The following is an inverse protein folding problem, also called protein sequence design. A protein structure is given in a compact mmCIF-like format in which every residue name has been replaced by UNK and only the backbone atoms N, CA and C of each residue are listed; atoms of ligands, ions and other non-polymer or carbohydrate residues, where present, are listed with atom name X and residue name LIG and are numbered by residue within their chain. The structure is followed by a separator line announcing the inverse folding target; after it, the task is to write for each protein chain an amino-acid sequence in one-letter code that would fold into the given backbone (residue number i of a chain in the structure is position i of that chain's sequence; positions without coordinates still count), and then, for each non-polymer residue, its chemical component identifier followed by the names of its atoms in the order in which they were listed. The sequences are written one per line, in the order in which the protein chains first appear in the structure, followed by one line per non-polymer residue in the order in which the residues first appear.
data_IF_441056294520
#
_entry.id   IF_441056294520
#
_cell.length_a   1.000
_cell.length_b   1.000
_cell.length_c   1.000
_cell.angle_alpha   90.00
_cell.angle_beta   90.00
_cell.angle_gamma   90.00
#
_symmetry.space_group_name_H-M   'P 1'
#
loop_
_entity.id
_entity.type
_entity.pdbx_description
1 polymer ?
#
# COMPACT_ATOMS: atom_id res chain seq x y z
N UNK A 1 12.78 34.38 -3.23
CA UNK A 1 12.49 33.75 -2.06
C UNK A 1 11.17 33.60 -1.81
N UNK A 2 11.09 32.56 -1.42
CA UNK A 2 9.59 31.64 -0.51
C UNK A 2 9.92 30.43 -0.81
N UNK A 3 10.17 29.46 0.06
CA UNK A 3 10.12 27.94 0.09
C UNK A 3 8.63 27.81 0.11
N UNK A 4 8.04 27.00 -1.04
CA UNK A 4 6.44 26.25 -0.91
C UNK A 4 7.01 24.97 -0.50
N UNK A 5 6.88 24.79 0.80
CA UNK A 5 6.83 23.19 0.88
C UNK A 5 5.90 22.35 0.70
N UNK A 6 5.79 22.04 -0.66
CA UNK A 6 4.83 21.03 -1.05
C UNK A 6 4.91 20.05 0.03
N UNK A 7 3.82 19.52 0.89
CA UNK A 7 3.84 17.75 0.82
C UNK A 7 2.67 17.66 -0.46
N UNK A 8 3.55 16.83 -1.05
CA UNK A 8 2.79 16.55 -1.94
C UNK A 8 2.29 15.03 -2.14
N UNK A 9 1.01 15.65 -1.54
CA UNK A 9 -0.50 14.56 -1.66
C UNK A 9 0.25 14.41 -3.09
N UNK A 10 1.01 13.42 -3.31
CA UNK A 10 0.88 12.45 -4.81
C UNK A 10 -0.37 12.32 -5.09
N UNK A 11 -0.94 13.15 -6.33
CA UNK A 11 -2.27 12.81 -6.86
C UNK A 11 -1.80 11.87 -7.65
N UNK A 12 -2.16 10.55 -7.14
CA UNK A 12 -1.14 9.81 -7.93
C UNK A 12 -2.19 9.01 -9.12
N UNK A 13 -2.29 9.30 -10.48
CA UNK A 13 -2.90 8.98 -11.60
C UNK A 13 -3.68 8.12 -11.46
N UNK A 14 -5.08 7.72 -11.51
CA UNK A 14 -5.72 7.02 -11.53
C UNK A 14 -5.52 5.73 -11.98
N UNK A 15 -4.82 5.55 -12.73
CA UNK A 15 -4.14 4.33 -13.82
C UNK A 15 -3.15 3.93 -13.51
N UNK A 16 -2.07 3.79 -12.51
CA UNK A 16 -1.18 3.96 -12.63
C UNK A 16 -0.53 2.52 -11.46
N UNK A 17 -0.74 1.37 -11.62
CA UNK A 17 -0.51 0.31 -11.23
C UNK A 17 0.93 0.57 -10.61
N UNK A 18 1.55 0.19 -9.51
CA UNK A 18 2.31 -0.13 -8.38
C UNK A 18 3.34 -1.09 -8.30
N UNK A 19 4.19 -1.45 -8.71
CA UNK A 19 4.90 -2.58 -8.26
C UNK A 19 5.39 -2.68 -6.53
N UNK A 20 5.51 -4.02 -6.25
CA UNK A 20 6.20 -4.12 -4.95
C UNK A 20 7.45 -3.22 -4.57
N UNK A 21 8.87 -3.45 -5.08
CA UNK A 21 9.54 -3.12 -5.31
C UNK A 21 9.71 -1.33 -5.59
N UNK A 22 8.90 -0.83 -6.14
CA UNK A 22 8.40 0.42 -6.27
C UNK A 22 7.73 1.36 -4.64
N UNK A 23 6.45 0.66 -4.30
CA UNK A 23 6.20 0.46 -2.99
C UNK A 23 7.39 0.84 -2.05
N UNK A 24 7.98 -0.40 -1.68
CA UNK A 24 9.27 -0.37 -0.66
C UNK A 24 10.07 0.90 -0.76
N UNK A 25 10.82 1.05 -2.22
CA UNK A 25 11.54 2.35 -2.29
C UNK A 25 11.11 4.01 -2.23
N UNK A 26 9.20 3.91 -2.58
CA UNK A 26 9.19 5.48 -2.42
C UNK A 26 8.30 5.82 -0.98
N UNK A 27 8.04 4.51 -0.14
CA UNK A 27 7.38 4.73 0.91
C UNK A 27 8.22 4.42 1.91
N UNK A 28 9.45 4.08 1.65
CA UNK A 28 10.80 3.33 2.45
C UNK A 28 9.92 2.70 3.77
N UNK A 29 9.45 1.17 3.09
CA UNK A 29 8.87 0.37 3.84
C UNK A 29 9.61 -1.04 3.20
N UNK A 30 9.77 -1.82 4.17
CA UNK A 30 10.40 -3.17 3.73
C UNK A 30 9.66 -4.44 2.99
N UNK A 31 9.92 -5.07 2.01
CA UNK A 31 9.34 -6.16 1.71
C UNK A 31 8.14 -6.56 2.71
N UNK A 32 9.21 -7.25 3.78
CA UNK A 32 8.37 -7.60 5.04
C UNK A 32 7.14 -6.95 5.69
N UNK A 33 6.96 -5.85 5.54
CA UNK A 33 6.18 -4.81 6.38
C UNK A 33 4.45 -4.74 4.88
N UNK A 34 5.45 -4.63 3.76
CA UNK A 34 4.08 -4.96 2.57
C UNK A 34 3.45 -6.68 2.86
N UNK A 35 4.47 -7.29 2.22
CA UNK A 35 4.35 -8.53 2.83
C UNK A 35 2.87 -8.73 4.14
N UNK A 36 3.26 -8.42 5.63
CA UNK A 36 2.06 -8.65 6.40
C UNK A 36 0.93 -7.49 6.50
N UNK A 37 0.98 -6.37 5.34
CA UNK A 37 -0.10 -5.88 5.54
C UNK A 37 -0.73 -6.57 4.17
N UNK A 38 -0.39 -6.91 3.45
CA UNK A 38 -1.31 -8.22 2.02
C UNK A 38 -1.96 -9.04 3.34
N UNK A 39 -1.28 -10.06 4.17
CA UNK A 39 -1.51 -11.24 4.85
C UNK A 39 -2.50 -10.35 5.71
N UNK A 40 -2.35 -9.39 6.21
CA UNK A 40 -3.46 -8.59 7.51
C UNK A 40 -4.50 -7.99 6.65
N UNK A 41 -4.76 -8.56 5.18
CA UNK A 41 -6.08 -8.22 3.95
C UNK A 41 -5.74 -6.64 4.28
N UNK A 42 -5.00 -5.70 4.81
CA UNK A 42 -4.77 -4.14 4.09
C UNK A 42 -4.69 -3.76 3.11
N UNK A 43 -3.92 -4.49 2.21
CA UNK A 43 -3.63 -4.57 0.32
C UNK A 43 -3.95 -5.17 -0.12
N UNK A 44 -4.25 -5.60 -1.46
CA UNK A 44 -4.75 -6.51 -2.05
C UNK A 44 -3.61 -6.41 -3.28
N UNK A 45 -3.24 -6.71 -3.57
CA UNK A 45 -2.10 -7.14 -4.94
C UNK A 45 -3.13 -7.77 -5.94
N UNK A 46 -2.83 -7.24 -6.98
CA UNK A 46 -3.20 -7.73 -8.27
C UNK A 46 -1.83 -8.82 -9.15
N UNK A 47 -2.34 -10.29 -9.40
CA UNK A 47 -0.84 -10.77 -10.38
C UNK A 47 -0.43 -10.10 -11.52
N UNK A 48 0.53 -9.26 -11.70
CA UNK A 48 0.89 -8.91 -12.42
C UNK A 48 1.07 -10.14 -13.93
N UNK A 49 1.21 -9.52 -14.92
CA UNK A 49 0.89 -10.21 -16.34
C UNK A 49 2.80 -10.53 -17.19
N UNK A 50 3.54 -10.17 -15.77
CA UNK A 50 5.22 -10.37 -16.05
C UNK A 50 5.36 -11.67 -16.03
N UNK A 51 5.54 -12.34 -16.50
CA UNK A 51 6.16 -14.02 -16.59
C UNK A 51 7.57 -13.38 -16.44
N UNK A 52 8.35 -13.76 -15.25
CA UNK A 52 9.63 -13.07 -14.97
C UNK A 52 10.21 -14.39 -15.28
N UNK A 53 10.46 -14.77 -17.02
CA UNK A 53 11.32 -15.82 -17.80
C UNK A 53 12.62 -15.48 -17.19
N UNK A 54 13.44 -15.83 -16.16
CA UNK A 54 14.60 -15.69 -15.66
C UNK A 54 15.38 -16.75 -14.78
N UNK A 55 16.35 -16.85 -15.62
CA UNK A 55 17.19 -18.12 -14.83
C UNK A 55 17.59 -18.33 -13.59
N UNK A 56 17.39 -16.96 -12.74
CA UNK A 56 17.78 -16.59 -11.45
C UNK A 56 17.69 -17.09 -10.02
N UNK A 57 19.11 -17.74 -9.72
CA UNK A 57 18.84 -18.59 -8.50
C UNK A 57 19.27 -17.55 -6.84
N UNK A 58 17.70 -16.75 -6.96
CA UNK A 58 17.82 -15.66 -5.70
C UNK A 58 16.46 -16.49 -4.88
N UNK A 59 16.67 -16.20 -3.78
CA UNK A 59 16.16 -17.09 -2.35
C UNK A 59 14.53 -16.94 -2.84
N UNK A 60 13.95 -18.57 -2.58
CA UNK A 60 12.76 -18.80 -3.24
C UNK A 60 11.70 -18.75 -2.28
N UNK A 61 11.41 -17.52 -2.08
CA UNK A 61 10.57 -16.35 -1.23
C UNK A 61 10.23 -14.99 -1.75
N UNK A 62 11.04 -14.59 -2.37
CA UNK A 62 10.70 -13.22 -3.24
C UNK A 62 10.44 -13.58 -4.34
N UNK A 63 10.42 -14.66 -4.83
CA UNK A 63 9.99 -15.21 -6.60
C UNK A 63 8.10 -14.91 -6.62
N UNK A 64 7.50 -14.95 -4.91
CA UNK A 64 6.00 -15.62 -5.36
C UNK A 64 5.19 -14.22 -5.17
N UNK A 65 6.06 -13.26 -4.69
CA UNK A 65 6.01 -11.78 -5.28
C UNK A 65 5.93 -10.62 -5.55
N UNK A 66 6.94 -11.25 -7.17
CA UNK A 66 7.60 -10.00 -7.59
C UNK A 66 6.54 -9.55 -8.03
N UNK A 67 5.94 -10.04 -8.83
CA UNK A 67 4.74 -10.07 -9.95
C UNK A 67 3.54 -8.92 -9.12
N UNK A 68 3.64 -8.95 -7.97
CA UNK A 68 2.57 -7.78 -7.13
C UNK A 68 2.27 -6.53 -7.90
N UNK A 69 1.47 -6.20 -8.12
CA UNK A 69 0.92 -4.76 -8.42
C UNK A 69 -0.59 -4.24 -7.75
N UNK A 70 0.22 -3.08 -7.80
CA UNK A 70 -1.15 -2.15 -5.90
C UNK A 70 -1.29 -0.85 -7.00
N UNK A 71 -2.92 -0.67 -6.76
CA UNK A 71 -3.85 0.56 -7.60
C UNK A 71 -3.47 1.38 -6.43
N UNK A 72 -4.35 2.50 -6.92
CA UNK A 72 -4.18 3.95 -6.16
C UNK A 72 -4.86 3.03 -4.90
N UNK A 73 -6.00 2.42 -4.36
CA UNK A 73 -6.88 2.53 -3.47
C UNK A 73 -5.50 1.94 -2.82
N UNK A 74 -4.60 0.65 -2.97
CA UNK A 74 -4.28 -0.03 -2.00
C UNK A 74 -2.69 1.07 -1.57
N UNK A 75 -2.69 2.04 -2.11
CA UNK A 75 -1.57 3.00 -1.85
C UNK A 75 -2.19 4.24 -1.03
N UNK A 76 -3.63 4.42 -0.84
CA UNK A 76 -4.27 5.28 -0.11
C UNK A 76 -4.15 4.44 1.23
N UNK A 77 -4.51 2.79 1.14
CA UNK A 77 -4.28 2.08 2.13
C UNK A 77 -3.36 2.13 2.96
N UNK A 78 -2.49 2.19 1.94
CA UNK A 78 -1.19 2.03 2.24
C UNK A 78 -0.57 3.15 3.21
N UNK A 79 -1.22 4.46 2.83
CA UNK A 79 -0.39 5.38 3.25
C UNK A 79 -1.58 5.97 4.63
N UNK A 80 -2.58 5.48 4.71
CA UNK A 80 -3.25 5.90 6.15
C UNK A 80 -2.48 4.74 7.05
N UNK A 81 -2.42 3.20 6.96
CA UNK A 81 -1.75 2.35 7.13
C UNK A 81 -0.79 2.91 8.40
N UNK A 82 0.32 3.56 7.55
CA UNK A 82 1.81 4.17 8.35
C UNK A 82 1.18 5.28 8.91
N UNK A 83 0.73 6.32 8.66
CA UNK A 83 0.16 7.03 9.62
C UNK A 83 -0.76 6.85 10.63
N UNK A 84 -1.21 5.82 11.14
CA UNK A 84 -2.00 5.33 11.98
C UNK A 84 -1.40 4.36 13.06
N UNK A 85 -0.12 4.09 12.25
CA UNK A 85 0.91 2.87 13.23
C UNK A 85 1.79 3.91 13.87
N UNK A 86 2.16 5.50 13.00
CA UNK A 86 3.01 6.27 13.45
C UNK A 86 2.14 6.95 14.48
N UNK A 87 1.11 7.79 14.43
CA UNK A 87 -0.08 8.82 15.12
C UNK A 87 -0.56 7.81 16.43
N UNK A 88 -0.85 6.68 16.18
CA UNK A 88 -1.56 5.84 17.04
C UNK A 88 -0.72 4.85 17.78
N UNK A 89 0.32 4.51 17.48
CA UNK A 89 1.55 3.35 17.73
C UNK A 89 0.70 1.92 17.96
N UNK A 90 -0.36 1.80 17.23
CA UNK A 90 -1.27 0.52 16.48
C UNK A 90 -0.42 -0.11 16.32
N UNK A 91 -0.61 -1.68 16.24
CA UNK A 91 -0.41 -2.63 15.08
C UNK A 91 -1.06 -2.83 14.04
N UNK A 92 -0.68 -3.61 13.02
CA UNK A 92 -1.32 -3.88 11.65
C UNK A 92 -2.76 -4.87 11.68
N UNK A 93 -3.15 -5.92 12.55
CA UNK A 93 -4.54 -5.92 12.61
C UNK A 93 -5.53 -5.07 13.30
N UNK A 94 -4.74 -3.31 14.39
CA UNK A 94 -5.62 -2.67 14.78
C UNK A 94 -5.61 -1.31 13.73
N UNK A 95 -4.64 -1.10 12.70
CA UNK A 95 -4.83 -0.53 11.26
C UNK A 95 -5.69 -1.34 10.33
N UNK A 96 -6.15 -2.35 10.01
CA UNK A 96 -6.73 -3.14 9.66
C UNK A 96 -8.19 -2.68 10.23
N UNK A 97 -8.59 -3.01 11.27
CA UNK A 97 -9.67 -2.72 11.68
C UNK A 97 -9.95 -0.97 11.79
N UNK A 98 -9.06 -0.19 11.62
CA UNK A 98 -9.24 0.97 12.31
C UNK A 98 -9.46 1.74 10.23
N UNK A 99 -8.78 0.98 9.91
CA UNK A 99 -9.08 1.17 7.88
C UNK A 99 -10.73 0.77 7.91
N UNK A 100 -11.25 -0.16 8.19
CA UNK A 100 -12.74 -0.57 8.09
C UNK A 100 -13.38 -0.12 8.35
N UNK A 101 -13.23 0.43 9.67
CA UNK A 101 -14.31 1.78 10.25
C UNK A 101 -14.21 2.63 9.91
N UNK A 102 -13.15 3.33 9.50
CA UNK A 102 -12.94 4.69 8.39
C UNK A 102 -13.85 4.51 7.18
N UNK A 103 -13.77 3.10 6.40
CA UNK A 103 -14.25 2.77 5.22
C UNK A 103 -16.18 2.83 5.16
N UNK A 104 -16.26 2.26 6.75
CA UNK A 104 -17.56 2.20 7.10
C UNK A 104 -18.53 3.88 7.37
N UNK A 105 -17.88 4.56 8.24
CA UNK A 105 -17.75 6.11 8.07
C UNK A 105 -17.82 7.19 6.52
N UNK A 106 -17.26 6.59 5.88
CA UNK A 106 -17.34 7.50 4.22
C UNK A 106 -18.55 6.89 3.66
N UNK A 107 -19.07 5.56 3.78
CA UNK A 107 -20.01 4.72 3.19
C UNK A 107 -21.21 5.25 4.02
N UNK A 108 -21.39 5.44 5.33
CA UNK A 108 -22.52 6.33 5.79
C UNK A 108 -22.62 7.77 5.77
N UNK A 109 -21.59 8.59 5.60
CA UNK A 109 -22.10 9.66 5.45
C UNK A 109 -21.85 10.16 4.11
N UNK A 110 -21.63 9.23 2.86
CA UNK A 110 -21.80 9.28 1.58
C UNK A 110 -23.38 9.38 1.12
N UNK A 111 -23.96 8.60 2.13
CA UNK A 111 -25.67 8.50 2.09
C UNK A 111 -26.70 9.28 2.19
N UNK A 112 -25.97 10.70 3.66
CA UNK A 112 -26.48 11.66 4.00
C UNK A 112 -26.50 12.80 2.67
N UNK A 113 -25.67 13.12 1.97
CA UNK A 113 -25.54 13.93 0.97
C UNK A 113 -26.54 13.80 -0.22
#
# INVERSE_FOLDING_TARGET
MTAKQHLSGAIFEEESEITLDQLTYRFQVTYREIVAMVDEGILEPRPGQFQSGSDTRHDSHQQQHEEWLFDSQALKRLMITLRLQRDLGINLAGAALALDLLEQIDTLTSRNY
#
